data_IF_897817738272
#
_entry.id   IF_897817738272
#
_cell.length_a   1.000
_cell.length_b   1.000
_cell.length_c   1.000
_cell.angle_alpha   90.00
_cell.angle_beta   90.00
_cell.angle_gamma   90.00
#
_symmetry.space_group_name_H-M   'P 1'
#
loop_
_entity.id
_entity.type
_entity.pdbx_description
1 polymer ?
#
# COMPACT_ATOMS: atom_id res chain seq x y z
N UNK A 1 9.85 -44.03 25.32
CA UNK A 1 8.89 -43.11 24.41
C UNK A 1 8.86 -41.61 25.34
N UNK A 2 9.29 -40.70 24.57
CA UNK A 2 9.45 -39.26 25.23
C UNK A 2 7.82 -39.30 25.81
N UNK A 3 7.69 -38.25 26.99
CA UNK A 3 6.60 -38.08 27.85
C UNK A 3 5.78 -37.49 26.73
N UNK A 4 4.38 -36.95 27.74
CA UNK A 4 3.52 -36.28 27.04
C UNK A 4 3.90 -34.60 27.26
N UNK A 5 4.12 -34.45 28.37
CA UNK A 5 5.14 -33.05 28.68
C UNK A 5 6.87 -32.95 27.68
N UNK A 6 7.14 -33.79 27.21
CA UNK A 6 8.17 -33.72 26.23
C UNK A 6 7.77 -33.30 24.82
N UNK A 7 6.51 -34.10 24.24
CA UNK A 7 5.70 -34.07 23.09
C UNK A 7 5.32 -33.10 23.44
N UNK A 8 4.88 -32.03 24.46
CA UNK A 8 4.17 -30.46 24.29
C UNK A 8 5.38 -29.33 24.07
N UNK A 9 6.42 -30.31 25.08
CA UNK A 9 7.59 -28.94 24.97
C UNK A 9 7.92 -28.99 23.11
N UNK A 10 8.37 -30.08 22.38
CA UNK A 10 8.85 -30.38 21.32
C UNK A 10 7.89 -29.69 20.02
N UNK A 11 6.69 -29.60 20.48
CA UNK A 11 5.88 -28.97 19.55
C UNK A 11 5.60 -27.52 19.98
N UNK A 12 5.92 -26.73 20.75
CA UNK A 12 6.36 -25.94 20.94
C UNK A 12 7.42 -25.20 20.32
N UNK A 13 8.55 -26.08 20.58
CA UNK A 13 9.74 -25.55 20.37
C UNK A 13 9.76 -25.46 18.80
N UNK A 14 9.34 -26.43 17.91
CA UNK A 14 9.14 -26.65 16.24
C UNK A 14 7.93 -25.09 15.93
N UNK A 15 7.31 -24.92 16.75
CA UNK A 15 6.47 -23.63 16.44
C UNK A 15 7.32 -22.15 15.84
N UNK A 16 8.34 -22.24 17.11
CA UNK A 16 8.82 -21.16 17.33
C UNK A 16 10.59 -21.05 16.45
N UNK A 17 10.70 -22.10 15.80
CA UNK A 17 12.07 -22.39 15.22
C UNK A 17 11.34 -22.41 13.43
N UNK A 18 10.31 -22.62 13.29
CA UNK A 18 9.10 -22.96 11.87
C UNK A 18 10.10 -21.87 10.81
N UNK A 19 9.87 -20.26 11.59
CA UNK A 19 10.02 -19.31 10.96
C UNK A 19 11.68 -19.16 10.52
N UNK A 20 12.54 -19.36 11.20
CA UNK A 20 13.99 -19.99 10.94
C UNK A 20 14.17 -20.92 10.42
N UNK A 21 13.95 -22.20 10.41
CA UNK A 21 13.48 -22.97 9.06
C UNK A 21 13.41 -22.34 7.73
N UNK A 22 12.09 -21.77 7.69
CA UNK A 22 12.13 -21.03 6.09
C UNK A 22 12.81 -19.75 5.62
N UNK A 23 13.28 -19.02 7.10
CA UNK A 23 14.19 -18.04 6.48
C UNK A 23 15.70 -18.61 6.06
N UNK A 24 16.36 -19.47 7.01
CA UNK A 24 17.40 -20.36 6.42
C UNK A 24 17.22 -20.66 5.07
N UNK A 25 16.25 -22.01 4.68
CA UNK A 25 15.80 -22.34 3.13
C UNK A 25 15.84 -21.11 2.27
N UNK A 26 15.41 -19.72 2.59
CA UNK A 26 15.01 -18.65 1.73
C UNK A 26 16.40 -18.70 1.36
N UNK A 27 17.12 -18.04 2.30
CA UNK A 27 18.02 -17.41 2.05
C UNK A 27 19.23 -18.68 1.47
N UNK A 28 19.22 -20.09 1.23
CA UNK A 28 19.80 -20.77 0.75
C UNK A 28 19.66 -21.34 -0.21
N UNK A 29 18.69 -20.46 -0.94
CA UNK A 29 18.48 -20.62 -2.09
C UNK A 29 19.32 -20.13 -3.40
N UNK A 30 20.94 -20.85 -3.71
CA UNK A 30 21.33 -20.64 -4.71
C UNK A 30 21.51 -19.87 -5.80
N UNK A 31 19.75 -19.47 -6.30
CA UNK A 31 19.52 -19.16 -7.50
C UNK A 31 19.06 -17.46 -7.48
N UNK A 32 18.96 -16.83 -6.12
CA UNK A 32 18.86 -15.16 -6.37
C UNK A 32 19.52 -14.42 -5.53
N UNK A 33 19.62 -13.13 -5.72
CA UNK A 33 20.10 -12.48 -4.95
C UNK A 33 19.73 -12.10 -3.47
N UNK A 34 20.45 -12.51 -2.72
CA UNK A 34 19.91 -12.85 -1.43
C UNK A 34 19.93 -11.49 -0.33
N UNK A 35 21.18 -10.79 -0.75
CA UNK A 35 20.85 -9.59 0.27
C UNK A 35 20.50 -8.39 0.61
N UNK A 36 19.37 -8.19 -0.64
CA UNK A 36 18.29 -7.11 -0.53
C UNK A 36 16.98 -7.96 0.33
N UNK A 37 17.15 -9.05 0.56
CA UNK A 37 16.26 -9.83 1.26
C UNK A 37 16.35 -9.87 3.13
N UNK A 38 17.64 -9.36 3.54
CA UNK A 38 18.46 -9.57 4.41
C UNK A 38 17.69 -8.34 5.70
N UNK A 39 17.44 -7.17 5.09
CA UNK A 39 16.16 -6.34 6.25
C UNK A 39 15.14 -6.88 6.12
N UNK A 40 14.23 -7.58 5.21
CA UNK A 40 13.02 -7.69 5.53
C UNK A 40 13.44 -9.06 6.09
N UNK A 41 13.93 -10.24 6.01
CA UNK A 41 13.88 -11.37 6.78
C UNK A 41 14.08 -10.78 8.16
N UNK A 42 15.35 -10.34 8.45
CA UNK A 42 15.54 -10.16 9.89
C UNK A 42 14.16 -9.19 10.44
N UNK A 43 13.48 -7.97 10.08
CA UNK A 43 12.57 -7.71 10.69
C UNK A 43 11.23 -8.38 10.66
N UNK A 44 11.23 -9.74 10.05
CA UNK A 44 9.92 -10.59 9.98
C UNK A 44 9.98 -11.52 11.06
N UNK A 45 11.34 -11.99 11.29
CA UNK A 45 11.73 -13.05 12.53
C UNK A 45 11.87 -12.34 13.75
N UNK A 46 12.20 -11.15 13.72
CA UNK A 46 12.33 -10.43 15.19
C UNK A 46 10.97 -10.16 15.42
N UNK A 47 9.86 -9.92 14.71
CA UNK A 47 8.13 -9.58 14.93
C UNK A 47 7.30 -10.61 14.90
N UNK A 48 7.82 -11.79 14.32
CA UNK A 48 7.54 -13.30 15.20
C UNK A 48 7.69 -13.21 16.36
N UNK A 49 9.46 -13.46 16.54
CA UNK A 49 9.91 -13.59 18.28
C UNK A 49 9.33 -11.85 19.27
N UNK A 50 8.75 -11.61 18.62
CA UNK A 50 7.98 -10.09 19.52
C UNK A 50 6.38 -10.76 20.06
N UNK A 51 5.84 -11.12 19.25
CA UNK A 51 4.60 -11.57 18.73
C UNK A 51 4.26 -13.11 19.56
N UNK A 52 5.55 -14.27 19.73
CA UNK A 52 5.00 -15.05 20.71
C UNK A 52 4.65 -14.96 22.08
N UNK A 53 3.73 -15.70 22.59
CA UNK A 53 3.19 -15.30 23.73
C UNK A 53 3.71 -16.98 24.11
N UNK A 54 3.83 -17.30 24.99
CA UNK A 54 3.88 -18.60 25.72
C UNK A 54 4.36 -18.56 27.48
N UNK A 55 3.62 -19.56 28.22
CA UNK A 55 3.52 -19.71 29.79
C UNK A 55 4.72 -20.34 29.74
N UNK A 56 5.28 -21.32 29.19
CA UNK A 56 6.48 -22.22 29.70
C UNK A 56 8.02 -21.53 29.36
N UNK A 57 8.39 -21.75 30.65
CA UNK A 57 10.06 -20.94 31.01
C UNK A 57 10.97 -21.44 29.92
N UNK A 58 10.99 -22.64 29.59
CA UNK A 58 12.16 -23.18 28.91
C UNK A 58 11.69 -22.50 26.84
N UNK A 59 10.62 -22.38 27.07
CA UNK A 59 9.77 -21.62 25.54
C UNK A 59 10.47 -20.09 25.82
N UNK A 60 10.16 -19.56 26.54
CA UNK A 60 10.48 -18.30 26.78
C UNK A 60 11.93 -17.99 27.02
N UNK A 61 12.74 -18.82 27.27
CA UNK A 61 14.54 -19.00 27.48
C UNK A 61 15.06 -18.91 25.73
N UNK A 62 14.31 -19.94 25.45
CA UNK A 62 14.74 -20.56 23.85
C UNK A 62 14.34 -18.61 22.94
N UNK A 63 13.22 -18.35 23.15
CA UNK A 63 12.53 -17.19 22.66
C UNK A 63 14.01 -15.75 22.99
N UNK A 64 13.77 -15.53 24.34
CA UNK A 64 15.14 -14.61 24.30
C UNK A 64 16.45 -14.83 24.32
N UNK A 65 17.07 -16.27 23.70
CA UNK A 65 18.16 -16.35 23.37
C UNK A 65 18.91 -16.43 21.66
N UNK A 66 17.50 -16.57 21.25
CA UNK A 66 17.24 -16.49 19.89
C UNK A 66 16.75 -14.78 19.10
N UNK A 67 16.20 -14.02 20.11
CA UNK A 67 16.22 -12.73 20.04
C UNK A 67 17.59 -11.79 20.02
N UNK A 68 18.41 -12.33 21.65
CA UNK A 68 19.84 -12.09 21.24
C UNK A 68 20.70 -12.18 20.37
N UNK A 69 20.43 -13.42 19.98
CA UNK A 69 21.62 -13.91 18.67
C UNK A 69 20.95 -13.07 17.13
N UNK A 70 19.89 -12.93 17.11
CA UNK A 70 19.50 -12.23 16.23
C UNK A 70 19.48 -10.28 16.22
N UNK A 71 19.90 -9.61 17.26
CA UNK A 71 20.32 -8.71 17.66
C UNK A 71 21.57 -8.16 17.59
N UNK A 72 22.91 -9.80 18.05
CA UNK A 72 24.09 -9.97 18.00
C UNK A 72 24.15 -9.77 16.44
N UNK A 73 24.06 -10.31 15.82
CA UNK A 73 24.17 -10.86 14.43
C UNK A 73 23.42 -9.93 13.33
N UNK A 74 22.82 -9.20 13.50
CA UNK A 74 21.84 -8.64 12.55
C UNK A 74 21.55 -7.16 13.04
N UNK A 75 21.66 -6.60 14.35
CA UNK A 75 20.70 -5.50 14.79
C UNK A 75 21.40 -4.00 14.07
N UNK A 76 22.33 -4.35 13.45
CA UNK A 76 23.46 -3.53 12.50
C UNK A 76 23.07 -3.65 10.78
N UNK A 77 21.89 -4.49 10.68
CA UNK A 77 22.13 -4.61 9.25
C UNK A 77 21.62 -3.47 8.71
N UNK A 78 20.89 -2.76 9.07
CA UNK A 78 19.88 -1.61 8.39
C UNK A 78 21.38 -0.04 8.19
N UNK A 79 22.16 -0.04 9.11
CA UNK A 79 23.50 0.24 8.74
C UNK A 79 24.32 0.48 8.32
N UNK A 80 24.47 -1.38 7.73
CA UNK A 80 25.21 -1.47 6.76
C UNK A 80 25.00 -1.22 5.16
N UNK A 81 25.27 -0.19 4.99
CA UNK A 81 24.91 0.50 3.82
C UNK A 81 24.84 -0.25 2.60
N UNK A 82 25.84 -1.35 1.60
CA UNK A 82 25.48 -2.26 1.01
C UNK A 82 23.98 -3.34 0.91
N UNK A 83 23.87 -3.56 2.54
CA UNK A 83 22.51 -4.32 2.10
C UNK A 83 21.25 -3.20 2.26
N UNK A 84 21.66 -2.02 3.22
CA UNK A 84 20.36 -1.39 3.06
C UNK A 84 20.41 -1.19 1.97
N UNK A 85 21.17 -0.19 0.83
CA UNK A 85 21.21 -0.30 -0.40
C UNK A 85 20.05 -1.02 -1.33
N UNK A 86 20.56 -2.13 -1.25
CA UNK A 86 19.97 -3.44 -1.89
C UNK A 86 18.92 -3.76 -1.86
N UNK A 87 18.49 -3.23 -0.38
CA UNK A 87 16.74 -3.55 -0.06
C UNK A 87 15.91 -2.25 -0.53
N UNK A 88 16.56 -1.15 -0.34
CA UNK A 88 16.12 -0.38 -0.98
C UNK A 88 15.41 0.02 -2.73
N UNK A 89 16.74 -0.75 -3.29
CA UNK A 89 16.98 -0.63 -4.54
C UNK A 89 15.93 -2.10 -5.39
N UNK A 90 15.66 -3.24 -4.36
CA UNK A 90 14.69 -4.14 -4.53
C UNK A 90 13.21 -3.96 -4.98
N UNK A 91 12.91 -3.44 -5.77
CA UNK A 91 11.16 -2.96 -5.51
C UNK A 91 10.54 -3.78 -5.04
N UNK A 92 10.34 -4.71 -4.29
CA UNK A 92 9.57 -5.48 -3.91
C UNK A 92 9.51 -5.15 -2.06
N UNK A 93 10.65 -4.29 -1.83
CA UNK A 93 11.03 -3.93 -0.24
C UNK A 93 11.31 -2.67 -0.13
N UNK A 94 11.67 -2.09 -1.04
CA UNK A 94 11.90 -0.52 -0.64
C UNK A 94 12.56 -0.38 0.76
N UNK A 95 11.66 0.38 1.18
CA UNK A 95 12.05 1.29 2.68
C UNK A 95 11.35 0.73 3.79
N UNK A 96 10.25 -0.86 3.52
CA UNK A 96 9.03 -0.97 4.31
C UNK A 96 9.60 -1.43 5.23
N UNK A 97 10.98 -2.62 5.37
CA UNK A 97 11.02 -3.02 6.13
C UNK A 97 12.74 -2.41 7.84
N UNK A 98 12.57 -1.13 7.12
CA UNK A 98 13.23 -0.34 7.80
C UNK A 98 12.68 -0.12 9.47
N UNK A 99 13.31 -0.48 10.54
CA UNK A 99 13.23 -0.21 11.78
C UNK A 99 13.88 0.84 12.20
N UNK A 100 15.19 1.58 11.53
CA UNK A 100 16.16 2.59 12.09
C UNK A 100 15.70 3.68 10.72
N UNK A 101 15.09 4.36 11.09
CA UNK A 101 15.12 5.69 10.17
C UNK A 101 16.18 6.47 9.85
N UNK A 102 17.13 6.73 10.37
CA UNK A 102 18.61 7.42 10.15
C UNK A 102 19.16 6.15 9.30
N UNK A 103 19.12 5.04 9.14
CA UNK A 103 19.86 3.95 8.42
C UNK A 103 19.34 3.98 7.56
N UNK A 104 17.71 3.96 7.16
CA UNK A 104 17.59 4.04 5.76
C UNK A 104 17.79 5.38 5.17
N UNK A 105 17.50 6.55 5.77
CA UNK A 105 17.82 8.06 5.26
C UNK A 105 19.27 7.94 4.68
N UNK A 106 20.15 7.47 5.27
CA UNK A 106 21.15 7.51 5.55
C UNK A 106 22.17 6.37 3.98
N UNK A 107 21.11 5.39 3.58
CA UNK A 107 21.20 4.86 2.61
C UNK A 107 20.58 5.55 1.28
N UNK A 108 19.29 5.68 1.22
CA UNK A 108 18.61 6.65 0.68
C UNK A 108 19.46 8.04 0.04
N UNK A 109 20.94 8.98 0.45
CA UNK A 109 21.37 9.83 0.24
C UNK A 109 22.35 9.36 -0.23
N UNK A 110 22.73 8.31 0.20
CA UNK A 110 24.34 7.67 -0.24
C UNK A 110 23.72 7.19 -2.10
N UNK A 111 22.12 6.44 -2.27
CA UNK A 111 22.18 5.73 -3.44
C UNK A 111 21.73 7.36 -4.02
N UNK A 112 21.09 8.61 -3.83
CA UNK A 112 21.34 9.72 -4.12
C UNK A 112 22.28 10.26 -4.92
N UNK A 113 23.49 10.52 -4.51
CA UNK A 113 25.53 10.58 -4.30
C UNK A 113 25.17 9.48 -5.83
N UNK A 114 25.41 8.28 -5.42
CA UNK A 114 25.62 7.08 -6.58
C UNK A 114 25.02 7.50 -7.95
N UNK A 115 23.66 7.90 -8.03
CA UNK A 115 22.42 8.53 -9.32
C UNK A 115 23.54 9.73 -9.51
N UNK A 116 23.60 10.07 -8.88
CA UNK A 116 24.22 11.81 -9.36
C UNK A 116 25.58 11.25 -10.31
N UNK A 117 26.52 10.91 -9.52
CA UNK A 117 27.53 10.23 -10.22
C UNK A 117 27.04 9.21 -11.33
N UNK A 118 26.05 8.36 -11.65
CA UNK A 118 26.30 7.22 -12.62
C UNK A 118 24.81 8.22 -14.32
N UNK A 119 24.65 9.44 -13.40
CA UNK A 119 23.58 9.81 -15.29
C UNK A 119 25.09 10.28 -16.03
N UNK A 120 26.22 9.97 -16.27
CA UNK A 120 26.82 9.72 -16.94
C UNK A 120 26.80 8.18 -18.11
N UNK A 121 25.62 7.28 -17.91
CA UNK A 121 25.51 6.07 -18.26
C UNK A 121 24.00 5.61 -18.19
N UNK A 122 23.23 5.55 -19.00
CA UNK A 122 22.04 4.77 -18.79
C UNK A 122 22.70 3.55 -18.78
N UNK A 123 21.29 2.44 -18.65
CA UNK A 123 20.07 2.23 -18.40
C UNK A 123 19.06 0.95 -17.98
N UNK A 124 17.87 1.00 -17.21
CA UNK A 124 17.14 0.15 -16.84
C UNK A 124 16.41 -1.41 -16.22
N UNK A 125 16.28 -2.05 -15.73
CA UNK A 125 16.10 -3.50 -15.70
C UNK A 125 14.26 -3.81 -15.16
N UNK A 126 14.09 -4.99 -15.81
CA UNK A 126 12.32 -5.64 -15.32
C UNK A 126 12.34 -6.38 -14.15
N UNK A 127 10.87 -7.04 -14.00
CA UNK A 127 10.50 -7.79 -12.72
C UNK A 127 9.87 -9.12 -13.79
N UNK A 128 9.93 -10.24 -12.64
CA UNK A 128 9.29 -11.24 -13.16
C UNK A 128 8.31 -11.79 -11.95
N UNK A 129 7.33 -12.31 -11.47
CA UNK A 129 6.46 -13.02 -10.36
C UNK A 129 5.97 -14.09 -10.17
N UNK A 130 5.64 -14.72 -9.04
CA UNK A 130 4.74 -16.04 -8.63
C UNK A 130 4.07 -16.25 -7.43
N UNK A 131 2.61 -17.11 -8.12
CA UNK A 131 2.01 -17.67 -6.97
C UNK A 131 1.94 -19.12 -6.96
N UNK A 132 1.33 -19.59 -5.42
CA UNK A 132 1.36 -20.77 -4.82
C UNK A 132 0.69 -20.76 -3.91
N UNK A 133 -0.28 -21.62 -3.40
CA UNK A 133 -1.53 -21.56 -2.65
C UNK A 133 -1.54 -21.72 -0.71
N UNK A 134 -2.76 -21.38 -0.24
CA UNK A 134 -2.48 -21.78 1.59
C UNK A 134 -1.86 -22.49 2.34
N UNK A 135 -0.90 -21.92 2.49
CA UNK A 135 0.04 -22.58 3.68
C UNK A 135 0.89 -21.11 4.59
N UNK A 136 1.35 -21.30 5.39
CA UNK A 136 1.95 -20.03 6.67
C UNK A 136 2.70 -18.93 5.82
N UNK A 137 1.77 -17.77 6.17
CA UNK A 137 2.20 -16.69 4.85
C UNK A 137 3.65 -16.02 5.63
N UNK A 138 4.91 -16.46 5.22
CA UNK A 138 6.18 -15.68 6.01
C UNK A 138 5.61 -13.99 5.52
N UNK A 139 5.00 -13.85 4.70
CA UNK A 139 5.18 -12.33 3.96
C UNK A 139 4.14 -11.56 4.49
N UNK A 140 3.36 -12.07 5.06
CA UNK A 140 1.73 -11.51 5.49
C UNK A 140 2.22 -10.23 6.15
N UNK A 141 3.47 -10.06 6.88
CA UNK A 141 3.61 -8.51 7.68
C UNK A 141 3.79 -7.69 6.21
N UNK A 142 4.34 -8.18 5.55
CA UNK A 142 5.09 -7.48 4.14
C UNK A 142 3.97 -7.18 3.44
N UNK A 143 3.33 -7.74 3.16
CA UNK A 143 1.94 -7.60 2.51
C UNK A 143 1.08 -6.75 3.62
N UNK A 144 0.94 -6.82 5.12
CA UNK A 144 0.08 -5.63 5.67
C UNK A 144 0.59 -4.30 5.75
N UNK A 145 1.75 -4.40 5.47
CA UNK A 145 2.72 -3.30 5.46
C UNK A 145 2.90 -2.55 4.50
N UNK A 146 2.18 -3.18 3.00
CA UNK A 146 2.44 -2.77 1.49
C UNK A 146 0.76 -2.78 0.75
N UNK A 147 0.32 -2.75 1.74
CA UNK A 147 -1.25 -3.12 1.44
C UNK A 147 -1.92 -1.57 1.90
N UNK A 148 -2.02 -1.34 0.67
CA UNK A 148 -3.42 0.10 0.15
C UNK A 148 -4.68 -0.30 1.30
N UNK A 149 -4.49 0.37 1.71
CA UNK A 149 -5.74 0.89 2.48
C UNK A 149 -7.51 0.53 2.24
N UNK A 150 -7.67 -0.64 1.31
CA UNK A 150 -8.81 -0.61 0.38
C UNK A 150 -9.51 -1.91 0.76
N UNK A 151 -10.96 -1.74 1.30
CA UNK A 151 -11.52 -2.82 1.58
C UNK A 151 -13.06 -2.97 1.29
N UNK A 152 -13.82 -4.57 0.68
CA UNK A 152 -15.58 -4.31 1.22
C UNK A 152 -16.10 -3.85 2.35
N UNK A 153 -17.38 -2.74 1.99
CA UNK A 153 -17.54 -2.44 2.91
C UNK A 153 -18.74 -3.06 3.70
N UNK A 154 -19.35 -2.97 5.11
CA UNK A 154 -20.55 -3.60 5.21
C UNK A 154 -22.01 -2.79 4.34
N UNK A 155 -22.73 -3.21 5.30
CA UNK A 155 -24.31 -2.53 4.82
C UNK A 155 -24.65 -2.18 5.75
N UNK A 156 -23.78 -1.06 6.98
CA UNK A 156 -24.34 -0.64 7.98
C UNK A 156 -25.08 0.91 7.15
N UNK A 157 -26.04 1.49 7.82
CA UNK A 157 -26.33 2.88 7.82
C UNK A 157 -26.06 3.94 8.72
N UNK A 158 -24.84 3.44 9.56
CA UNK A 158 -24.18 3.93 10.88
C UNK A 158 -23.48 5.56 9.92
N UNK A 159 -22.73 6.24 10.33
CA UNK A 159 -22.00 7.43 9.91
C UNK A 159 -21.01 6.81 8.85
N UNK A 160 -21.18 7.75 7.96
CA UNK A 160 -20.19 7.32 6.93
C UNK A 160 -19.15 7.35 7.01
N UNK A 161 -18.38 8.41 7.33
CA UNK A 161 -17.29 8.62 8.28
C UNK A 161 -16.49 7.22 8.64
N UNK A 162 -16.92 6.57 9.01
CA UNK A 162 -16.53 5.23 9.91
C UNK A 162 -15.84 4.37 8.80
N UNK A 163 -14.88 3.44 9.49
CA UNK A 163 -14.41 2.19 8.60
C UNK A 163 -15.16 1.83 7.61
N UNK A 164 -16.39 1.07 8.22
CA UNK A 164 -17.50 0.29 7.84
C UNK A 164 -16.74 -1.04 6.93
N UNK A 165 -15.46 -1.94 7.70
CA UNK A 165 -15.16 -2.94 7.41
C UNK A 165 -16.44 -4.62 7.90
N UNK A 166 -16.52 -5.16 6.54
CA UNK A 166 -16.94 -6.30 7.02
C UNK A 166 -16.61 -6.92 7.71
N UNK A 167 -17.37 -7.79 8.45
CA UNK A 167 -16.79 -9.08 9.66
C UNK A 167 -17.45 -10.58 8.91
N UNK A 168 -16.31 -11.10 8.57
CA UNK A 168 -14.54 -10.54 8.56
C UNK A 168 -14.12 -9.78 8.08
N UNK A 169 -13.53 -8.29 7.95
CA UNK A 169 -12.88 -8.08 7.38
C UNK A 169 -12.06 -8.18 5.99
N UNK A 170 -12.56 -7.59 4.71
CA UNK A 170 -12.18 -8.10 2.87
C UNK A 170 -11.34 -7.07 2.73
N UNK A 171 -9.92 -7.14 2.76
CA UNK A 171 -9.37 -5.72 2.27
C UNK A 171 -8.85 -6.76 1.11
N UNK A 172 -8.68 -5.47 -0.23
CA UNK A 172 -7.76 -5.59 -1.35
C UNK A 172 -6.48 -5.41 -1.37
N UNK A 173 -5.72 -6.12 -2.06
CA UNK A 173 -4.29 -5.29 -2.83
C UNK A 173 -4.69 -4.35 -3.85
N UNK A 174 -3.34 -3.96 -4.00
CA UNK A 174 -3.49 -2.98 -5.42
C UNK A 174 -3.54 -3.72 -6.91
N UNK A 175 -3.00 -5.05 -6.86
CA UNK A 175 -3.77 -5.45 -8.30
C UNK A 175 -5.21 -5.69 -8.28
N UNK A 176 -5.50 -6.29 -6.93
CA UNK A 176 -7.17 -6.60 -6.97
C UNK A 176 -8.05 -5.37 -6.90
N UNK A 177 -7.63 -4.23 -6.25
CA UNK A 177 -8.11 -3.32 -6.46
C UNK A 177 -8.64 -2.68 -7.92
N UNK A 178 -7.62 -2.83 -8.67
CA UNK A 178 -7.26 -2.31 -10.57
C UNK A 178 -7.76 -3.36 -11.08
N UNK A 179 -8.12 -4.16 -10.63
CA UNK A 179 -8.57 -5.43 -11.45
C UNK A 179 -10.50 -5.69 -11.75
N UNK A 180 -10.39 -5.43 -9.77
CA UNK A 180 -12.31 -4.79 -9.86
C UNK A 180 -12.62 -3.69 -10.07
N UNK A 181 -12.13 -2.56 -10.03
CA UNK A 181 -12.80 -1.46 -10.40
C UNK A 181 -11.57 -0.45 -11.61
N UNK A 182 -10.44 -0.86 -11.79
CA UNK A 182 -9.84 -0.03 -12.47
C UNK A 182 -9.23 1.34 -12.17
N UNK A 183 -9.47 1.89 -11.03
CA UNK A 183 -8.56 2.56 -9.90
C UNK A 183 -7.15 2.20 -10.18
N UNK A 184 -6.35 3.51 -10.24
CA UNK A 184 -4.78 3.41 -10.30
C UNK A 184 -4.64 4.23 -8.88
N UNK A 185 -3.40 3.57 -7.98
CA UNK A 185 -2.94 3.94 -6.92
C UNK A 185 -1.80 4.43 -7.20
N UNK A 186 -1.08 5.33 -6.72
CA UNK A 186 0.58 5.66 -6.67
C UNK A 186 0.57 6.29 -5.37
N UNK A 187 2.11 5.90 -4.66
CA UNK A 187 2.32 6.34 -3.34
C UNK A 187 3.56 7.79 -4.11
N UNK A 188 3.70 8.96 -3.42
CA UNK A 188 4.14 10.08 -3.51
C UNK A 188 5.04 10.33 -2.31
N UNK A 189 6.42 10.70 -2.54
CA UNK A 189 7.06 11.14 -1.41
C UNK A 189 6.97 12.96 -1.65
N UNK A 190 5.86 13.35 -0.29
CA UNK A 190 5.37 14.71 -0.30
C UNK A 190 6.74 15.77 0.08
N UNK A 191 7.83 15.23 0.63
CA UNK A 191 9.19 16.00 0.58
C UNK A 191 9.84 16.52 -0.86
N UNK A 192 9.51 15.71 -2.01
CA UNK A 192 10.28 15.73 -3.19
C UNK A 192 9.50 15.55 -4.03
N UNK A 193 7.89 15.40 -3.98
CA UNK A 193 7.39 15.19 -5.23
C UNK A 193 7.79 16.22 -6.25
N UNK A 194 7.69 17.66 -6.04
CA UNK A 194 8.43 18.42 -6.53
C UNK A 194 9.08 18.43 -7.86
N UNK A 195 10.66 17.46 -6.85
CA UNK A 195 11.55 17.78 -7.62
C UNK A 195 11.59 16.58 -8.33
N UNK A 196 11.35 15.52 -7.74
CA UNK A 196 11.91 14.19 -7.96
C UNK A 196 11.27 13.54 -9.59
N UNK A 197 10.66 14.08 -10.15
CA UNK A 197 9.84 14.11 -11.46
C UNK A 197 9.09 12.78 -11.43
N UNK A 198 8.72 12.36 -10.29
CA UNK A 198 7.38 11.26 -10.69
C UNK A 198 6.32 11.39 -11.28
N UNK A 199 5.86 12.44 -10.00
CA UNK A 199 4.42 13.37 -10.64
C UNK A 199 4.28 13.93 -11.89
N UNK A 200 5.62 14.79 -12.15
CA UNK A 200 5.73 15.06 -13.77
C UNK A 200 5.87 14.02 -14.91
N UNK A 201 6.42 12.96 -14.65
CA UNK A 201 6.53 12.10 -15.56
C UNK A 201 5.02 11.34 -15.95
N UNK A 202 4.40 11.21 -14.93
CA UNK A 202 2.81 10.69 -14.69
C UNK A 202 1.66 12.01 -15.46
N UNK A 203 1.99 13.16 -14.89
CA UNK A 203 1.62 14.54 -15.89
C UNK A 203 1.54 14.45 -17.67
N UNK A 204 2.50 14.05 -17.58
CA UNK A 204 3.09 13.93 -19.09
C UNK A 204 2.58 12.33 -19.76
N UNK A 205 2.98 11.74 -19.03
CA UNK A 205 2.37 10.49 -19.65
C UNK A 205 0.77 10.01 -20.03
N UNK A 206 -0.30 10.95 -19.14
CA UNK A 206 -1.53 11.22 -19.08
C UNK A 206 -1.82 12.48 -19.49
N UNK A 207 -1.39 13.40 -19.94
CA UNK A 207 -1.67 14.51 -20.59
C UNK A 207 -1.95 16.00 -19.68
N UNK A 208 -1.99 15.47 -18.22
CA UNK A 208 -2.31 16.61 -17.63
C UNK A 208 -1.94 17.46 -17.53
N UNK A 209 -2.99 18.57 -18.24
CA UNK A 209 -2.41 19.96 -18.23
C UNK A 209 -2.93 20.91 -17.53
N UNK A 210 -3.54 20.56 -16.51
CA UNK A 210 -4.31 21.56 -14.99
C UNK A 210 -3.82 21.09 -14.12
N UNK A 211 -3.99 21.36 -12.83
CA UNK A 211 -3.76 21.44 -11.52
C UNK A 211 -4.25 23.10 -10.82
N UNK A 212 -5.21 22.25 -9.83
CA UNK A 212 -5.27 23.00 -8.33
C UNK A 212 -5.34 22.45 -6.72
N UNK A 213 -5.41 23.20 -6.11
CA UNK A 213 -6.05 22.76 -4.57
C UNK A 213 -7.07 23.32 -4.27
N UNK A 214 -7.82 21.78 -3.21
CA UNK A 214 -8.66 22.04 -2.44
C UNK A 214 -8.42 21.62 -1.09
N UNK A 215 -8.83 22.27 -0.07
CA UNK A 215 -8.77 22.37 1.39
C UNK A 215 -10.62 21.98 1.70
N UNK A 216 -10.71 20.99 2.11
CA UNK A 216 -11.86 19.98 2.93
C UNK A 216 -11.95 20.26 3.88
N UNK A 217 -11.95 21.29 4.57
CA UNK A 217 -12.75 21.92 5.97
C UNK A 217 -13.75 22.61 6.26
N UNK A 218 -14.14 22.81 7.44
CA UNK A 218 -15.38 23.50 7.32
C UNK A 218 -15.36 25.12 7.85
N UNK A 219 -14.03 25.43 7.57
CA UNK A 219 -13.28 26.43 7.88
C UNK A 219 -13.07 27.25 6.58
N UNK A 220 -12.37 26.22 5.68
CA UNK A 220 -11.82 26.81 4.08
C UNK A 220 -13.26 26.33 2.91
N UNK A 221 -13.67 25.53 3.23
CA UNK A 221 -14.83 24.85 2.09
C UNK A 221 -16.20 25.80 2.46
N UNK A 222 -16.32 26.76 0.99
CA UNK A 222 -17.60 27.13 1.04
C UNK A 222 -18.74 26.38 0.62
N UNK A 223 -20.19 26.62 1.12
CA UNK A 223 -20.92 25.61 1.47
C UNK A 223 -20.44 23.79 1.71
N UNK A 224 -19.76 23.96 2.63
CA UNK A 224 -19.38 22.90 3.24
C UNK A 224 -20.67 21.54 2.88
N UNK A 225 -21.67 21.64 3.80
CA UNK A 225 -22.54 20.75 4.13
C UNK A 225 -22.92 20.30 2.57
N UNK A 226 -23.65 21.48 1.89
CA UNK A 226 -23.79 21.00 0.56
C UNK A 226 -22.90 20.30 -0.33
N UNK A 227 -21.73 20.71 -0.58
CA UNK A 227 -20.33 20.11 -1.27
C UNK A 227 -20.29 18.79 -0.57
N UNK A 228 -19.96 18.32 0.51
CA UNK A 228 -20.26 16.95 1.01
C UNK A 228 -21.15 16.11 0.96
N UNK A 229 -22.05 17.11 0.67
CA UNK A 229 -23.53 15.45 0.21
C UNK A 229 -23.10 15.52 -1.50
N UNK A 230 -22.89 16.84 -1.89
CA UNK A 230 -22.52 16.50 -3.55
C UNK A 230 -21.75 15.25 -3.43
N UNK A 231 -20.47 15.18 -3.11
CA UNK A 231 -19.25 14.96 -3.26
C UNK A 231 -19.44 12.93 -3.07
N UNK A 232 -20.72 13.24 -1.11
CA UNK A 232 -21.00 11.63 -0.94
C UNK A 232 -22.21 10.98 -2.14
N UNK A 233 -22.86 11.95 -2.81
CA UNK A 233 -24.21 11.30 -3.53
C UNK A 233 -23.06 10.62 -4.91
N UNK A 234 -23.69 9.48 -4.81
CA UNK A 234 -22.68 7.68 -5.82
C UNK A 234 -23.22 8.80 -7.25
N UNK A 235 -21.83 9.10 -7.91
CA UNK A 235 -21.45 9.85 -9.51
C UNK A 235 -20.27 9.72 -9.86
N UNK A 236 -20.66 9.32 -11.18
CA UNK A 236 -19.78 9.16 -12.18
C UNK A 236 -19.03 10.94 -13.17
N UNK A 237 -17.82 10.98 -13.64
CA UNK A 237 -17.51 11.55 -14.42
C UNK A 237 -17.25 11.37 -15.95
N UNK A 238 -17.20 12.26 -16.66
CA UNK A 238 -16.64 11.99 -18.45
C UNK A 238 -15.17 12.28 -18.28
N UNK A 239 -14.69 12.21 -17.10
CA UNK A 239 -12.94 12.57 -17.70
C UNK A 239 -12.59 11.31 -15.99
N UNK A 240 -10.94 11.49 -15.84
CA UNK A 240 -10.88 10.65 -15.02
C UNK A 240 -10.48 11.91 -13.68
N UNK A 241 -11.22 11.14 -12.51
CA UNK A 241 -10.93 12.19 -11.20
C UNK A 241 -9.53 12.00 -10.52
N UNK A 242 -8.27 12.60 -10.71
CA UNK A 242 -7.00 12.09 -10.04
C UNK A 242 -7.13 13.41 -8.57
N UNK A 243 -7.19 12.99 -7.57
CA UNK A 243 -6.77 13.55 -6.43
C UNK A 243 -4.97 13.02 -5.72
N UNK A 244 -4.26 13.92 -5.41
CA UNK A 244 -2.88 14.05 -4.88
C UNK A 244 -2.54 13.99 -3.45
N UNK A 245 -2.98 13.70 -2.08
CA UNK A 245 -3.21 14.13 -0.90
C UNK A 245 -1.77 14.80 -0.56
N UNK A 246 -2.46 15.73 -0.04
CA UNK A 246 -0.68 16.41 0.83
C UNK A 246 -1.07 16.90 2.11
N UNK A 247 -2.48 16.92 2.58
CA UNK A 247 -2.59 16.51 4.30
C UNK A 247 -3.86 15.69 4.46
N UNK A 248 -4.51 15.79 5.61
CA UNK A 248 -5.49 15.45 6.23
C UNK A 248 -6.12 13.52 5.38
N UNK A 249 -7.02 13.07 5.45
CA UNK A 249 -7.36 11.70 5.21
C UNK A 249 -9.27 11.82 4.92
N UNK A 250 -9.33 11.07 3.91
CA UNK A 250 -10.81 10.34 3.51
C UNK A 250 -10.89 9.38 2.37
N UNK A 251 -12.19 9.09 2.32
CA UNK A 251 -12.80 7.85 1.88
C UNK A 251 -13.07 7.90 0.33
N UNK A 252 -12.78 7.32 -0.63
CA UNK A 252 -13.19 7.13 -2.02
C UNK A 252 -13.97 5.58 -1.72
N UNK A 253 -15.29 5.89 -1.95
CA UNK A 253 -16.16 4.32 -2.34
C UNK A 253 -16.37 4.20 -3.89
N UNK A 254 -15.99 3.08 -4.38
CA UNK A 254 -16.19 2.53 -5.79
C UNK A 254 -16.72 1.56 -6.07
N UNK A 255 -17.51 0.85 -7.35
CA UNK A 255 -18.47 0.16 -7.15
C UNK A 255 -17.37 -0.94 -8.01
N UNK A 256 -17.28 -2.14 -7.30
CA UNK A 256 -16.38 -3.04 -8.16
C UNK A 256 -17.68 -3.70 -9.56
N UNK A 257 -17.18 -5.29 -9.93
CA UNK A 257 -17.99 -5.41 -10.92
C UNK A 257 -19.23 -6.42 -10.25
N UNK A 258 -19.69 -6.43 -9.34
CA UNK A 258 -20.66 -7.02 -8.71
C UNK A 258 -21.15 -5.88 -8.38
N UNK A 259 -21.14 -4.32 -8.47
CA UNK A 259 -21.79 -3.14 -8.01
C UNK A 259 -21.50 -3.31 -6.12
N UNK A 260 -20.82 -4.08 -5.66
CA UNK A 260 -20.51 -3.99 -4.37
C UNK A 260 -19.31 -2.84 -4.01
N UNK A 261 -19.89 -2.09 -2.62
CA UNK A 261 -18.84 -0.62 -2.02
C UNK A 261 -17.22 -1.52 -1.91
N UNK A 262 -16.29 -0.90 -2.58
CA UNK A 262 -14.89 -0.57 -1.99
C UNK A 262 -14.64 0.26 -1.67
N UNK A 263 -14.52 0.39 -0.36
CA UNK A 263 -13.67 1.83 -0.01
C UNK A 263 -11.99 1.88 0.31
N UNK A 264 -11.22 2.94 -0.73
CA UNK A 264 -10.20 2.81 -0.45
C UNK A 264 -9.84 4.48 0.14
N UNK A 265 -8.96 4.11 1.12
CA UNK A 265 -8.63 5.05 2.22
C UNK A 265 -7.53 5.98 1.49
N UNK A 266 -7.43 7.16 1.62
CA UNK A 266 -6.81 8.13 0.92
C UNK A 266 -5.76 8.73 2.08
N UNK A 267 -4.39 9.03 2.52
CA UNK A 267 -3.84 9.59 3.46
C UNK A 267 -2.47 10.37 2.48
N UNK A 268 -2.10 11.65 3.49
CA UNK A 268 -0.96 12.51 2.56
C UNK A 268 0.20 11.39 2.13
N UNK A 269 0.56 11.78 0.83
CA UNK A 269 1.02 11.20 0.18
C UNK A 269 0.87 10.52 -0.89
N UNK A 270 -0.59 9.91 -1.28
CA UNK A 270 -1.37 9.14 -2.01
C UNK A 270 -2.03 9.96 -3.04
N UNK A 271 -1.54 8.99 -4.07
CA UNK A 271 -2.37 9.31 -5.23
C UNK A 271 -3.47 8.75 -6.23
N UNK A 272 -4.16 8.88 -5.79
CA UNK A 272 -5.64 7.98 -6.60
C UNK A 272 -5.95 8.77 -7.74
N UNK A 273 -6.71 7.68 -8.62
CA UNK A 273 -6.67 8.16 -10.21
C UNK A 273 -8.04 7.58 -10.19
N UNK A 274 -9.23 7.88 -10.04
CA UNK A 274 -10.65 7.26 -10.03
C UNK A 274 -10.94 7.31 -11.86
N UNK A 275 -11.07 6.23 -12.73
CA UNK A 275 -11.28 6.07 -14.04
C UNK A 275 -12.37 6.43 -14.51
N UNK A 276 -12.87 7.20 -15.52
CA UNK A 276 -14.13 7.92 -16.14
C UNK A 276 -14.82 6.70 -16.45
N UNK A 277 -16.30 7.27 -15.85
CA UNK A 277 -17.09 6.47 -15.90
C UNK A 277 -17.59 5.05 -15.11
N UNK A 278 -16.71 5.42 -14.07
CA UNK A 278 -17.33 4.18 -12.61
C UNK A 278 -17.84 5.10 -11.88
N UNK A 279 -18.58 4.44 -10.95
CA UNK A 279 -19.60 5.01 -10.00
C UNK A 279 -18.94 5.08 -8.92
N UNK A 280 -18.92 6.17 -7.97
CA UNK A 280 -17.91 6.76 -7.19
C UNK A 280 -18.48 7.44 -6.22
N UNK A 281 -18.60 7.81 -5.10
CA UNK A 281 -18.17 8.75 -4.06
C UNK A 281 -17.42 9.18 -3.35
N UNK A 282 -16.87 10.08 -2.62
CA UNK A 282 -16.83 10.44 -1.26
C UNK A 282 -17.26 10.96 0.03
N UNK A 283 -15.87 11.11 0.90
CA UNK A 283 -16.38 11.23 2.17
C UNK A 283 -15.26 11.59 2.99
N UNK A 284 -15.44 12.59 3.65
CA UNK A 284 -14.20 12.83 4.86
C UNK A 284 -14.20 11.52 5.61
N UNK A 285 -13.29 10.99 6.87
CA UNK A 285 -13.34 10.19 7.58
C UNK A 285 -13.51 11.70 8.96
N UNK A 286 -13.30 10.50 10.38
CA UNK A 286 -13.94 11.20 11.39
C UNK A 286 -12.52 12.09 11.88
N UNK A 287 -12.06 12.66 10.96
CA UNK A 287 -11.05 13.79 11.46
C UNK A 287 -11.49 15.00 10.36
N UNK A 288 -12.10 14.77 9.54
CA UNK A 288 -12.99 15.94 8.78
C UNK A 288 -12.25 16.79 8.09
N UNK A 289 -10.98 16.63 7.84
CA UNK A 289 -10.20 17.11 7.37
C UNK A 289 -9.06 16.66 6.07
N UNK A 290 -9.24 17.12 5.15
CA UNK A 290 -8.25 16.79 3.76
C UNK A 290 -7.96 18.06 3.14
N UNK A 291 -6.45 18.05 2.86
CA UNK A 291 -6.05 18.87 1.45
C UNK A 291 -5.26 18.14 0.33
N UNK A 292 -5.82 18.32 -0.63
CA UNK A 292 -5.45 17.58 -2.04
C UNK A 292 -5.56 18.55 -2.86
N UNK A 293 -4.65 18.50 -3.97
CA UNK A 293 -4.30 18.32 -5.66
C UNK A 293 -4.98 17.70 -6.41
N UNK A 294 -5.55 18.28 -6.97
CA UNK A 294 -6.70 17.88 -8.19
C UNK A 294 -5.92 18.48 -9.78
N UNK A 295 -5.98 16.93 -10.27
CA UNK A 295 -5.22 17.21 -11.84
C UNK A 295 -6.15 16.79 -13.02
N UNK A 296 -6.31 17.22 -13.84
CA UNK A 296 -7.09 17.34 -14.89
C UNK A 296 -6.06 17.55 -16.51
N UNK A 297 -7.00 16.74 -17.42
CA UNK A 297 -6.57 16.80 -18.24
C UNK A 297 -7.36 17.92 -19.59
N UNK A 298 -6.82 19.07 -19.52
CA UNK A 298 -7.41 20.00 -20.34
C UNK A 298 -8.26 20.94 -18.95
N UNK A 299 -9.34 22.11 -19.39
CA UNK A 299 -10.06 22.72 -18.26
C UNK A 299 -11.15 21.86 -17.79
N UNK A 300 -10.73 22.10 -16.48
CA UNK A 300 -12.00 21.15 -15.60
C UNK A 300 -13.16 20.62 -15.32
N UNK A 301 -13.61 19.64 -15.94
CA UNK A 301 -14.98 19.84 -15.52
C UNK A 301 -15.72 19.19 -14.79
N UNK A 302 -16.06 19.07 -14.00
CA UNK A 302 -16.55 19.41 -12.36
C UNK A 302 -17.61 18.36 -12.08
N UNK A 303 -18.56 18.54 -13.39
CA UNK A 303 -20.28 18.10 -13.12
C UNK A 303 -20.18 16.50 -12.74
N UNK A 304 -20.84 16.51 -11.78
CA UNK A 304 -21.40 15.13 -11.34
C UNK A 304 -22.33 14.46 -12.27
N UNK A 305 -22.57 13.57 -12.68
CA UNK A 305 -23.52 12.86 -13.23
C UNK A 305 -23.94 12.02 -11.88
N UNK A 306 -25.09 11.94 -11.34
CA UNK A 306 -25.45 11.36 -10.00
C UNK A 306 -26.25 9.88 -10.85
N UNK A 307 -25.83 8.74 -10.23
CA UNK A 307 -26.85 7.55 -10.52
C UNK A 307 -27.78 7.57 -10.87
N UNK A 308 -29.13 7.01 -11.43
CA UNK A 308 -28.62 6.29 -12.67
C UNK A 308 -27.65 7.27 -14.00
N UNK A 309 -26.76 6.67 -14.32
CA UNK A 309 -26.22 7.73 -15.22
C UNK A 309 -25.93 6.36 -16.74
N UNK A 310 -26.35 5.45 -16.40
CA UNK A 310 -25.97 4.02 -17.04
C UNK A 310 -26.04 4.62 -18.80
N UNK A 311 -26.98 5.45 -19.24
CA UNK A 311 -26.74 5.81 -20.54
C UNK A 311 -25.18 6.37 -21.59
N UNK A 312 -24.92 7.08 -20.54
CA UNK A 312 -23.60 7.76 -21.10
C UNK A 312 -22.55 7.45 -22.10
N UNK A 313 -22.15 7.61 -22.72
CA UNK A 313 -20.60 6.55 -23.52
C UNK A 313 -19.67 6.65 -22.55
N UNK A 314 -19.29 7.32 -21.58
CA UNK A 314 -17.89 7.38 -20.71
C UNK A 314 -18.16 5.83 -19.60
N UNK A 315 -19.48 5.64 -18.96
CA UNK A 315 -20.16 4.23 -18.41
C UNK A 315 -19.77 3.19 -19.57
N UNK A 316 -20.62 3.75 -20.17
CA UNK A 316 -20.42 2.26 -21.53
C UNK A 316 -19.12 1.64 -21.85
N UNK A 317 -18.09 2.72 -21.93
CA UNK A 317 -16.65 2.58 -22.36
C UNK A 317 -16.44 1.54 -21.32
N UNK A 318 -16.45 2.67 -19.82
CA UNK A 318 -15.81 1.91 -18.42
C UNK A 318 -16.67 0.38 -18.80
N UNK A 319 -17.79 0.24 -18.89
CA UNK A 319 -18.00 -1.41 -18.80
C UNK A 319 -17.52 -1.83 -19.43
N UNK A 320 -17.13 -2.14 -20.84
CA UNK A 320 -16.28 -2.65 -21.94
C UNK A 320 -15.18 -3.08 -21.25
N UNK A 321 -14.31 -1.70 -20.64
CA UNK A 321 -12.73 -2.26 -20.16
C UNK A 321 -13.16 -2.94 -18.86
N UNK A 322 -13.96 -2.84 -17.99
CA UNK A 322 -14.35 -4.08 -16.99
C UNK A 322 -14.24 -5.51 -17.63
N UNK A 323 -15.57 -5.24 -18.56
CA UNK A 323 -15.10 -6.96 -19.14
C UNK A 323 -14.03 -7.26 -19.62
N UNK A 324 -13.55 -7.07 -20.52
CA UNK A 324 -12.40 -7.26 -21.08
C UNK A 324 -10.80 -7.45 -20.48
N UNK A 325 -10.87 -6.97 -19.25
CA UNK A 325 -10.01 -6.72 -17.91
C UNK A 325 -9.25 -5.34 -18.23
N UNK A 326 -8.98 -4.46 -17.52
CA UNK A 326 -8.15 -3.26 -17.97
C UNK A 326 -6.46 -3.16 -18.13
N UNK A 327 -6.48 -2.94 -18.86
CA UNK A 327 -4.74 -3.41 -19.47
C UNK A 327 -4.06 -1.69 -19.25
N UNK A 328 -2.77 -1.32 -18.61
CA UNK A 328 -1.73 -0.53 -18.47
C UNK A 328 -1.34 0.45 -19.56
#
# INVERSE_FOLDING_TARGET
MPSAIEIDLLRNLAVILRPFEYATTEISGEKYVTMSKIIPVVNCLTTHLDNLKSNNPAIESVRKGLSAAMHKRFGMAELNSKIAMSTILDPRFKNIHFKNPAGCAKAIAKLKKLCIEEISSESEEEKAEATGPESFDFWKTHKELAMVRAWYMDSSEDDQRLEHHRNPPQFLDLEELFKMSGVEYFKMDLDTYAQDGELARLKKKRGYSYEDEIVCSKECLQDYEGKLRSFFTEHLHTDEEIRFVLEGSGYFDVRDRSDQWIRVEVVPGDLIIIPRGIYHRFTLDTHNFIRAKRLFVGEPVWTPHNRPADQMECRKLYLERMRKGFEE
#
